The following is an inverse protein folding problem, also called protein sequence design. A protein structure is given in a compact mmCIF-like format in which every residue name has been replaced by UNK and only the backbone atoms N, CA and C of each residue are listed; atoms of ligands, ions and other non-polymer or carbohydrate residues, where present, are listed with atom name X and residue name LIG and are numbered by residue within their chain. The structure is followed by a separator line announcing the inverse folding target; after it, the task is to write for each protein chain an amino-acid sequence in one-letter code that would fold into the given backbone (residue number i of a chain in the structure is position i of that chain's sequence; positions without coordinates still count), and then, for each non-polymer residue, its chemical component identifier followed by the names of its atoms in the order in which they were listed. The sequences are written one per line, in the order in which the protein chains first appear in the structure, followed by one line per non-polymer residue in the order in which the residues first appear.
data_IF_622638360575
#
_entry.id   IF_622638360575
#
_cell.length_a   1.000
_cell.length_b   1.000
_cell.length_c   1.000
_cell.angle_alpha   90.00
_cell.angle_beta   90.00
_cell.angle_gamma   90.00
#
_symmetry.space_group_name_H-M   'P 1'
#
loop_
_entity.id
_entity.type
_entity.pdbx_description
1 polymer ?
#
# COMPACT_ATOMS: atom_id res chain seq x y z
N UNK A 1 -10.74 1.79 -2.91
CA UNK A 1 -9.66 0.51 -2.15
C UNK A 1 -9.36 -0.18 -3.62
N UNK A 2 -9.12 0.45 -4.84
CA UNK A 2 -8.72 -0.31 -6.07
C UNK A 2 -6.97 -0.40 -6.13
N UNK A 3 -5.94 0.48 -5.63
CA UNK A 3 -4.85 0.50 -5.54
C UNK A 3 -4.12 -0.53 -5.38
N UNK A 4 -4.25 -1.44 -4.72
CA UNK A 4 -3.14 -2.58 -4.60
C UNK A 4 -3.23 -3.31 -5.28
N UNK A 5 -3.71 -3.73 -6.31
CA UNK A 5 -3.82 -4.69 -7.31
C UNK A 5 -2.96 -4.76 -8.62
N UNK A 6 -3.05 -2.73 -8.64
CA UNK A 6 -2.87 -2.68 -10.19
C UNK A 6 -1.12 -2.88 -10.35
N UNK A 7 -0.51 -2.74 -9.47
CA UNK A 7 1.05 -3.07 -9.83
C UNK A 7 1.11 -4.83 -10.43
N UNK A 8 0.63 -5.85 -9.40
CA UNK A 8 0.36 -7.26 -9.73
C UNK A 8 -0.65 -7.66 -11.12
N UNK A 9 -1.62 -7.10 -11.52
CA UNK A 9 -2.19 -6.92 -12.81
C UNK A 9 -1.12 -6.55 -14.19
N UNK A 10 -0.59 -5.60 -13.93
CA UNK A 10 0.49 -4.95 -14.74
C UNK A 10 1.42 -6.06 -15.25
N UNK A 11 1.88 -6.61 -13.94
CA UNK A 11 2.75 -7.55 -13.82
C UNK A 11 2.45 -8.72 -14.67
N UNK A 12 1.09 -9.34 -14.54
CA UNK A 12 0.73 -10.34 -15.42
C UNK A 12 0.25 -10.53 -16.79
N UNK A 13 0.27 -9.00 -16.97
CA UNK A 13 -0.34 -8.64 -18.72
C UNK A 13 1.06 -8.67 -19.21
N UNK A 14 2.31 -8.09 -18.75
CA UNK A 14 3.31 -7.86 -19.02
C UNK A 14 3.83 -9.39 -19.87
N UNK A 15 3.92 -10.05 -18.45
CA UNK A 15 4.19 -11.47 -18.71
C UNK A 15 3.56 -12.49 -19.69
N UNK A 16 1.74 -12.03 -19.88
CA UNK A 16 1.29 -12.83 -20.98
C UNK A 16 1.46 -12.07 -22.47
N UNK A 17 1.98 -11.20 -22.34
CA UNK A 17 2.07 -10.49 -23.42
C UNK A 17 3.97 -10.62 -24.07
N UNK A 18 4.42 -11.61 -23.43
CA UNK A 18 5.61 -12.30 -23.82
C UNK A 18 6.60 -11.43 -23.80
N UNK A 19 7.01 -10.12 -23.20
CA UNK A 19 8.11 -9.13 -22.69
C UNK A 19 8.82 -9.92 -22.50
N UNK A 20 10.09 -9.50 -22.95
CA UNK A 20 11.74 -9.71 -22.95
C UNK A 20 11.87 -8.76 -21.90
N UNK A 21 12.89 -9.60 -20.52
CA UNK A 21 13.35 -8.92 -19.65
C UNK A 21 12.67 -8.50 -18.38
N UNK A 22 11.36 -9.49 -18.47
CA UNK A 22 10.49 -9.24 -17.35
C UNK A 22 11.32 -8.89 -16.27
N UNK A 23 11.86 -9.78 -15.70
CA UNK A 23 12.81 -9.63 -14.67
C UNK A 23 13.84 -8.74 -14.28
N UNK A 24 14.16 -8.18 -15.15
CA UNK A 24 14.96 -6.58 -14.90
C UNK A 24 13.87 -5.69 -15.16
N UNK A 25 12.85 -5.27 -14.72
CA UNK A 25 11.42 -4.12 -13.85
C UNK A 25 11.82 -4.19 -12.73
N UNK A 26 11.54 -3.01 -12.45
CA UNK A 26 11.79 -2.01 -11.08
C UNK A 26 9.98 -1.91 -11.15
N UNK A 27 9.63 -2.31 -9.76
CA UNK A 27 8.07 -2.00 -9.72
C UNK A 27 7.88 -0.84 -8.67
N UNK A 28 7.09 0.22 -8.67
CA UNK A 28 7.17 1.07 -7.68
C UNK A 28 5.11 1.10 -7.33
N UNK A 29 4.92 0.26 -6.04
CA UNK A 29 3.72 0.39 -5.63
C UNK A 29 2.95 0.69 -4.55
N UNK A 30 1.79 0.91 -3.87
CA UNK A 30 1.26 1.40 -2.54
C UNK A 30 0.69 0.40 -2.25
N UNK A 31 0.83 0.44 -0.94
CA UNK A 31 0.06 -0.75 -0.05
C UNK A 31 1.09 -2.17 -0.16
N UNK A 32 1.41 -2.38 1.40
CA UNK A 32 2.33 -3.42 0.92
C UNK A 32 1.09 -4.64 1.73
N UNK A 33 0.59 -5.22 0.26
CA UNK A 33 -1.03 -6.57 0.17
C UNK A 33 -0.39 -7.80 -0.04
N UNK A 34 -1.24 -8.85 -0.02
CA UNK A 34 -0.43 -9.96 -0.51
C UNK A 34 -0.09 -9.88 -2.14
N UNK A 35 -0.55 -9.19 -2.87
CA UNK A 35 -0.63 -9.17 -4.72
C UNK A 35 0.70 -8.61 -5.04
N UNK A 36 0.88 -7.62 -3.88
CA UNK A 36 2.06 -7.15 -4.30
C UNK A 36 3.25 -7.86 -3.79
N UNK A 37 3.17 -8.93 -2.67
CA UNK A 37 4.30 -10.23 -2.17
C UNK A 37 5.04 -10.94 -2.84
N UNK A 38 3.60 -11.15 -4.22
CA UNK A 38 3.58 -12.21 -5.63
C UNK A 38 4.41 -11.83 -6.51
N UNK A 39 4.56 -10.17 -6.61
CA UNK A 39 5.45 -10.30 -8.05
C UNK A 39 6.67 -10.73 -7.36
N UNK A 40 7.43 -11.48 -8.76
CA UNK A 40 8.94 -11.98 -8.49
C UNK A 40 10.22 -11.25 -8.67
N UNK A 41 9.95 -9.76 -8.72
CA UNK A 41 11.15 -9.10 -8.85
C UNK A 41 10.59 -7.95 -7.97
N UNK A 42 11.84 -7.28 -7.76
CA UNK A 42 12.03 -6.74 -6.51
C UNK A 42 11.37 -5.38 -6.20
N UNK A 43 10.38 -5.03 -5.40
CA UNK A 43 9.12 -4.20 -5.36
C UNK A 43 9.81 -3.21 -4.28
N UNK A 44 9.34 -1.88 -4.76
CA UNK A 44 9.34 -0.73 -4.17
C UNK A 44 7.95 -0.19 -3.35
N UNK A 45 7.68 -0.39 -2.26
CA UNK A 45 6.39 -0.12 -1.55
C UNK A 45 6.42 1.53 -0.90
N UNK A 46 5.22 2.16 -1.41
CA UNK A 46 5.02 3.57 -0.40
C UNK A 46 3.99 2.49 0.46
N UNK A 47 4.41 2.63 1.98
CA UNK A 47 3.24 2.27 2.64
C UNK A 47 3.22 3.10 3.83
N UNK A 48 2.23 2.69 4.66
CA UNK A 48 1.54 3.34 6.11
C UNK A 48 1.19 2.07 6.86
N UNK A 49 1.45 2.26 8.22
CA UNK A 49 0.83 1.64 9.25
C UNK A 49 -0.33 1.08 9.32
N UNK A 50 -1.30 0.25 8.90
CA UNK A 50 -2.47 0.12 8.31
C UNK A 50 -3.21 -0.21 10.15
N UNK A 51 -2.40 -0.91 10.38
CA UNK A 51 -2.91 -1.04 11.98
C UNK A 51 -3.10 0.15 12.49
N UNK A 52 -2.28 1.07 12.98
CA UNK A 52 -2.37 2.35 13.44
C UNK A 52 -3.06 3.07 13.20
N UNK A 53 -3.82 3.35 11.45
CA UNK A 53 -4.98 4.13 10.93
C UNK A 53 -6.18 4.01 11.84
N UNK A 54 -6.75 2.11 11.47
CA UNK A 54 -8.22 2.21 12.56
C UNK A 54 -8.34 2.02 13.77
N UNK A 55 -7.29 1.95 14.07
CA UNK A 55 -6.79 2.31 15.45
C UNK A 55 -7.10 3.52 16.10
N UNK A 56 -6.67 5.04 15.46
CA UNK A 56 -6.57 5.84 16.01
C UNK A 56 -7.94 6.66 15.14
N UNK A 57 -8.05 6.32 14.04
CA UNK A 57 -9.68 6.93 13.83
C UNK A 57 -10.66 6.24 14.94
N UNK A 58 -10.63 5.28 15.15
CA UNK A 58 -11.58 4.87 16.41
C UNK A 58 -11.87 5.38 17.63
N UNK A 59 -10.11 5.93 18.22
CA UNK A 59 -9.87 6.60 19.15
C UNK A 59 -10.24 7.68 19.07
N UNK A 60 -10.06 8.58 17.85
CA UNK A 60 -10.49 10.24 17.80
C UNK A 60 -12.48 10.25 17.97
N UNK A 61 -12.71 9.43 16.97
CA UNK A 61 -14.20 9.16 17.25
C UNK A 61 -14.82 8.71 18.27
N UNK A 62 -14.13 8.14 19.36
CA UNK A 62 -14.68 8.02 20.62
C UNK A 62 -14.72 9.15 21.54
N UNK A 63 -13.43 10.24 21.22
CA UNK A 63 -13.15 11.46 21.58
C UNK A 63 -14.40 12.48 21.08
N UNK A 64 -14.85 12.46 19.71
CA UNK A 64 -15.39 13.36 19.53
C UNK A 64 -16.83 12.94 19.59
N UNK A 65 -17.44 11.81 20.18
CA UNK A 65 -18.52 11.74 20.77
C UNK A 65 -18.59 11.70 21.94
N UNK A 66 -17.38 11.46 22.93
CA UNK A 66 -17.90 12.44 24.41
C UNK A 66 -17.58 14.41 24.13
N UNK A 67 -17.55 14.70 23.20
CA UNK A 67 -17.44 16.05 23.12
C UNK A 67 -16.16 16.91 22.81
N UNK A 68 -15.03 15.93 22.84
CA UNK A 68 -13.78 16.54 23.13
C UNK A 68 -14.05 16.91 21.32
N UNK A 69 -12.80 18.14 21.54
CA UNK A 69 -12.40 18.51 20.01
C UNK A 69 -11.27 17.86 19.56
N UNK A 70 -11.24 17.56 18.29
CA UNK A 70 -10.37 16.60 17.79
C UNK A 70 -9.83 16.99 16.54
N UNK A 71 -8.64 16.51 16.01
CA UNK A 71 -7.66 17.35 15.14
C UNK A 71 -7.63 16.35 14.00
N UNK A 72 -6.83 17.51 12.81
CA UNK A 72 -6.49 16.45 11.92
C UNK A 72 -4.85 15.52 12.32
N UNK A 73 -5.02 14.24 11.78
CA UNK A 73 -3.72 13.57 12.11
C UNK A 73 -2.68 13.21 10.80
N UNK A 74 -1.74 13.67 10.40
CA UNK A 74 -0.86 12.96 9.39
C UNK A 74 -0.27 12.03 10.03
N UNK A 75 -0.28 10.69 9.12
CA UNK A 75 0.39 9.15 9.59
C UNK A 75 1.71 8.95 8.56
N UNK A 76 2.79 8.74 9.02
CA UNK A 76 4.22 9.19 8.05
C UNK A 76 3.70 7.76 7.35
N UNK A 77 4.23 8.39 5.97
CA UNK A 77 4.44 6.88 4.82
C UNK A 77 6.03 7.12 4.93
N UNK A 78 5.88 5.31 4.37
CA UNK A 78 7.31 5.05 4.55
C UNK A 78 7.87 4.12 2.82
N UNK A 79 9.05 4.43 2.87
CA UNK A 79 9.37 3.47 1.66
C UNK A 79 9.84 2.34 1.94
N UNK A 80 9.48 1.47 1.64
CA UNK A 80 9.85 0.00 1.93
C UNK A 80 10.53 -0.34 0.20
N UNK A 81 11.50 -1.28 0.56
CA UNK A 81 11.89 -2.10 -0.29
C UNK A 81 11.60 -3.67 0.22
N UNK A 82 10.91 -4.76 -0.81
CA UNK A 82 11.09 -5.87 -0.74
C UNK A 82 11.20 -7.11 -1.54
#
# INVERSE_FOLDING_TARGET
MVHHRVAFELYQILYRKGMKNLESLEFVAFDKTEFTLRIPNKITLLDYPQEDIGKLAALKIMKMVQGEPEKSTLLPWQLLSV
#
